data_IF_368050341506
#
_entry.id   IF_368050341506
#
_cell.length_a   1.000
_cell.length_b   1.000
_cell.length_c   1.000
_cell.angle_alpha   90.00
_cell.angle_beta   90.00
_cell.angle_gamma   90.00
#
_symmetry.space_group_name_H-M   'P 1'
#
loop_
_entity.id
_entity.type
_entity.pdbx_description
1 polymer ?
#
# COMPACT_ATOMS: atom_id res chain seq x y z
N UNK A 1 0.14 -4.73 -27.80
CA UNK A 1 1.33 -4.85 -28.32
C UNK A 1 2.27 -4.89 -27.07
N UNK A 2 3.12 -6.19 -27.25
CA UNK A 2 3.80 -6.22 -26.07
C UNK A 2 5.04 -5.33 -25.50
N UNK A 3 4.50 -4.56 -24.70
CA UNK A 3 5.47 -3.09 -24.12
C UNK A 3 6.84 -4.05 -22.98
N UNK A 4 6.27 -5.49 -22.62
CA UNK A 4 7.01 -6.33 -21.96
C UNK A 4 8.81 -6.78 -21.96
N UNK A 5 9.14 -5.97 -23.23
CA UNK A 5 10.47 -6.42 -23.77
C UNK A 5 11.65 -5.84 -22.87
N UNK A 6 11.20 -3.73 -22.31
CA UNK A 6 12.26 -3.43 -22.25
C UNK A 6 12.62 -3.18 -20.21
N UNK A 7 11.49 -3.72 -20.06
CA UNK A 7 11.48 -3.88 -18.46
C UNK A 7 13.00 -4.94 -17.99
N UNK A 8 13.59 -4.47 -17.21
CA UNK A 8 14.61 -5.41 -16.60
C UNK A 8 14.78 -4.86 -14.94
N UNK A 9 13.94 -5.83 -14.39
CA UNK A 9 14.46 -6.04 -12.89
C UNK A 9 16.00 -6.67 -12.43
N UNK A 10 17.14 -6.58 -12.14
CA UNK A 10 18.37 -6.13 -12.46
C UNK A 10 19.03 -6.62 -10.85
N UNK A 11 18.35 -7.04 -9.94
CA UNK A 11 18.55 -7.53 -8.74
C UNK A 11 18.75 -9.61 -8.68
N UNK A 12 17.47 -9.67 -9.36
CA UNK A 12 17.64 -11.25 -9.52
C UNK A 12 17.80 -12.21 -11.06
N UNK A 13 18.63 -13.12 -11.55
CA UNK A 13 18.62 -13.54 -12.39
C UNK A 13 17.72 -14.10 -13.22
N UNK A 14 16.58 -14.81 -12.03
CA UNK A 14 15.61 -15.33 -12.56
C UNK A 14 14.50 -15.00 -11.15
N UNK A 15 12.77 -14.35 -11.15
CA UNK A 15 12.30 -13.89 -10.69
C UNK A 15 11.76 -14.62 -9.92
N UNK A 16 11.65 -15.18 -8.64
CA UNK A 16 11.14 -15.89 -7.83
C UNK A 16 9.37 -15.28 -7.33
N UNK A 17 9.23 -14.40 -7.41
CA UNK A 17 8.06 -13.98 -6.85
C UNK A 17 7.95 -13.91 -5.68
N UNK A 18 8.98 -13.82 -4.92
CA UNK A 18 9.19 -13.61 -3.11
C UNK A 18 9.24 -11.98 -2.64
N UNK A 19 9.06 -11.20 -3.41
CA UNK A 19 9.03 -9.70 -3.12
C UNK A 19 10.45 -9.82 -3.63
N UNK A 20 10.53 -8.21 -4.34
CA UNK A 20 11.99 -7.47 -4.29
C UNK A 20 12.43 -6.76 -3.40
N UNK A 21 13.75 -7.40 -3.19
CA UNK A 21 14.96 -7.21 -2.59
C UNK A 21 16.18 -6.32 -3.04
N UNK A 22 15.88 -4.91 -2.78
CA UNK A 22 16.20 -4.00 -3.21
C UNK A 22 18.01 -4.26 -2.83
N UNK A 23 18.76 -3.34 -3.33
CA UNK A 23 20.01 -3.15 -2.46
C UNK A 23 20.35 -1.43 -1.87
N UNK A 24 19.37 -0.99 -2.69
CA UNK A 24 18.96 0.51 -2.20
C UNK A 24 18.67 0.97 -0.65
N UNK A 25 18.79 1.55 0.12
CA UNK A 25 18.65 2.27 1.46
C UNK A 25 17.08 1.97 1.25
N UNK A 26 16.29 1.73 2.09
CA UNK A 26 15.02 1.90 2.05
C UNK A 26 14.25 0.96 1.55
N UNK A 27 14.93 0.38 0.60
CA UNK A 27 14.06 -1.08 0.23
C UNK A 27 13.78 -2.76 0.52
N UNK A 28 14.16 -2.80 1.79
CA UNK A 28 14.71 -3.72 2.20
C UNK A 28 14.04 -4.79 2.30
N UNK A 29 14.63 -5.93 2.07
CA UNK A 29 14.20 -7.17 1.56
C UNK A 29 14.35 -8.63 3.00
N UNK A 30 14.07 -9.44 2.47
CA UNK A 30 13.84 -10.65 3.19
C UNK A 30 15.58 -10.62 4.40
N UNK A 31 16.64 -10.36 3.57
CA UNK A 31 17.52 -9.89 4.46
C UNK A 31 18.12 -9.19 5.36
N UNK A 32 17.13 -8.19 4.59
CA UNK A 32 18.12 -6.62 5.24
C UNK A 32 17.08 -5.97 6.04
N UNK A 33 16.21 -6.61 6.77
CA UNK A 33 14.53 -5.78 7.59
C UNK A 33 14.17 -7.22 8.13
N UNK A 34 14.18 -6.73 9.53
CA UNK A 34 13.74 -7.91 10.62
C UNK A 34 11.98 -7.46 10.24
N UNK A 35 11.91 -6.29 9.87
CA UNK A 35 10.21 -5.86 10.18
C UNK A 35 9.50 -6.70 8.83
N UNK A 36 10.81 -6.59 8.01
CA UNK A 36 10.07 -7.48 6.33
C UNK A 36 9.84 -9.15 7.23
N UNK A 37 10.93 -9.23 7.49
CA UNK A 37 11.05 -11.00 8.14
C UNK A 37 9.74 -11.44 8.34
N UNK A 38 9.36 -10.13 9.87
CA UNK A 38 8.36 -10.83 10.38
C UNK A 38 6.80 -10.03 10.04
N UNK A 39 6.41 -9.60 9.04
CA UNK A 39 5.67 -9.17 8.56
C UNK A 39 5.32 -10.53 7.42
N UNK A 40 6.07 -11.01 6.68
CA UNK A 40 6.01 -11.86 6.22
C UNK A 40 5.39 -13.34 7.09
N UNK A 41 6.19 -13.38 7.95
CA UNK A 41 6.00 -14.96 8.82
C UNK A 41 5.19 -14.78 9.65
N UNK A 42 4.25 -13.41 10.22
CA UNK A 42 3.26 -13.30 11.42
C UNK A 42 2.30 -13.65 10.86
N UNK A 43 1.79 -13.65 9.92
CA UNK A 43 0.58 -13.60 8.76
C UNK A 43 0.34 -15.47 9.15
N UNK A 44 1.24 -16.38 8.95
CA UNK A 44 1.19 -17.74 9.77
C UNK A 44 0.97 -17.83 10.97
N UNK A 45 1.87 -17.01 11.67
CA UNK A 45 1.41 -16.85 13.34
C UNK A 45 -0.47 -16.62 13.65
N UNK A 46 -0.75 -15.53 12.94
CA UNK A 46 -2.19 -15.12 13.21
C UNK A 46 -3.27 -16.03 12.50
N UNK A 47 -2.98 -17.00 11.79
CA UNK A 47 -4.11 -17.59 11.10
C UNK A 47 -4.26 -18.90 11.80
N UNK A 48 -2.94 -19.46 12.32
CA UNK A 48 -2.58 -20.43 13.35
C UNK A 48 -3.68 -20.35 14.70
N UNK A 49 -3.38 -18.58 15.12
CA UNK A 49 -4.10 -18.40 16.41
C UNK A 49 -5.37 -18.33 16.16
N UNK A 50 -5.87 -17.96 15.13
CA UNK A 50 -7.70 -17.80 14.55
C UNK A 50 -8.41 -19.28 14.50
N UNK A 51 -7.38 -19.94 13.79
CA UNK A 51 -7.60 -21.59 13.94
C UNK A 51 -7.94 -21.84 15.41
N UNK A 52 -6.95 -22.08 16.39
CA UNK A 52 -6.86 -22.62 17.61
C UNK A 52 -8.02 -22.00 18.43
N UNK A 53 -8.82 -20.77 18.03
CA UNK A 53 -9.81 -20.27 18.87
C UNK A 53 -10.87 -20.55 17.65
N UNK A 54 -10.86 -21.14 16.54
CA UNK A 54 -12.39 -21.12 15.80
C UNK A 54 -12.83 -20.31 15.05
N UNK A 55 -12.23 -19.28 14.85
CA UNK A 55 -12.50 -18.36 13.98
C UNK A 55 -11.83 -18.14 12.49
N UNK A 56 -11.05 -19.37 11.96
CA UNK A 56 -10.55 -19.83 10.94
C UNK A 56 -10.77 -20.88 10.75
N UNK A 57 -11.46 -21.46 9.94
CA UNK A 57 -11.81 -23.06 10.29
C UNK A 57 -12.33 -22.83 8.65
N UNK A 58 -11.99 -24.53 7.99
CA UNK A 58 -12.71 -24.75 6.38
C UNK A 58 -14.45 -24.25 6.41
N UNK A 59 -14.91 -24.82 7.26
CA UNK A 59 -16.07 -24.34 7.35
C UNK A 59 -16.62 -23.22 7.52
N UNK A 60 -16.11 -22.26 7.54
CA UNK A 60 -16.66 -20.59 8.42
C UNK A 60 -15.85 -19.69 7.45
N UNK A 61 -14.75 -20.58 6.17
CA UNK A 61 -14.21 -19.51 5.61
C UNK A 61 -15.43 -19.07 4.30
N UNK A 62 -16.20 -18.75 4.60
CA UNK A 62 -17.19 -18.14 3.03
C UNK A 62 -18.34 -17.67 4.29
N UNK A 63 -18.38 -17.62 5.32
CA UNK A 63 -18.86 -16.53 6.56
C UNK A 63 -18.16 -15.38 6.58
N UNK A 64 -16.39 -15.41 6.29
CA UNK A 64 -15.62 -14.43 6.79
C UNK A 64 -15.53 -13.48 5.44
N UNK A 65 -15.88 -11.54 5.89
CA UNK A 65 -16.13 -10.84 4.66
C UNK A 65 -14.32 -10.98 4.32
N UNK A 66 -14.16 -11.45 2.62
CA UNK A 66 -12.70 -11.19 2.53
C UNK A 66 -12.78 -9.85 1.96
N UNK A 67 -11.48 -9.03 2.38
CA UNK A 67 -11.20 -7.93 1.95
C UNK A 67 -10.73 -7.67 0.68
N UNK A 68 -11.31 -6.41 0.28
CA UNK A 68 -10.80 -6.11 -1.06
C UNK A 68 -9.14 -5.85 -1.46
N UNK A 69 -8.71 -6.20 -2.84
CA UNK A 69 -7.31 -6.38 -2.68
C UNK A 69 -7.02 -4.99 -3.40
N UNK A 70 -6.27 -4.71 -2.77
CA UNK A 70 -5.56 -2.79 -3.03
C UNK A 70 -4.15 -2.88 -3.74
N UNK A 71 -3.97 -2.41 -4.36
CA UNK A 71 -2.65 -1.85 -4.77
C UNK A 71 -1.92 -1.40 -4.33
N UNK A 72 -0.48 -1.33 -3.37
CA UNK A 72 -0.10 -0.31 -2.29
C UNK A 72 0.52 0.65 -3.24
N UNK A 73 0.84 1.53 -2.47
CA UNK A 73 1.18 3.11 -3.11
C UNK A 73 2.93 2.69 -3.25
N UNK A 74 2.94 2.47 -4.49
CA UNK A 74 4.44 1.98 -4.64
C UNK A 74 4.74 3.65 -5.47
N UNK A 75 6.25 3.45 -5.17
CA UNK A 75 7.17 4.28 -6.19
C UNK A 75 8.39 3.93 -6.47
N UNK A 76 9.08 4.81 -7.30
CA UNK A 76 10.22 4.35 -7.31
C UNK A 76 10.84 3.06 -8.51
N UNK A 77 10.42 2.95 -8.85
CA UNK A 77 10.07 2.17 -10.63
C UNK A 77 11.70 2.16 -11.11
N UNK A 78 12.07 3.08 -11.22
CA UNK A 78 13.04 3.45 -12.14
C UNK A 78 14.20 2.97 -11.16
N UNK A 79 14.44 3.21 -9.97
CA UNK A 79 15.59 2.97 -8.93
C UNK A 79 15.48 1.63 -8.44
N UNK A 80 14.33 1.27 -8.16
CA UNK A 80 14.04 -0.25 -7.53
C UNK A 80 14.21 -1.32 -8.31
N UNK A 81 14.02 -1.17 -9.59
CA UNK A 81 13.53 -2.69 -10.63
C UNK A 81 13.36 -1.70 -12.18
N UNK A 82 14.54 -0.87 -11.88
CA UNK A 82 15.41 -0.47 -13.32
C UNK A 82 14.52 -0.25 -14.58
N UNK A 83 13.16 0.50 -14.53
CA UNK A 83 11.88 1.44 -15.56
C UNK A 83 12.87 2.32 -16.05
N UNK A 84 12.98 2.39 -16.97
CA UNK A 84 13.59 3.53 -18.12
C UNK A 84 13.04 5.42 -17.24
N UNK A 85 11.93 5.01 -16.64
CA UNK A 85 11.25 6.27 -16.27
C UNK A 85 9.82 5.26 -15.23
N UNK A 86 9.58 6.60 -14.42
CA UNK A 86 8.86 6.01 -13.14
C UNK A 86 7.10 6.48 -14.32
N UNK A 87 6.78 7.34 -15.10
CA UNK A 87 5.64 7.23 -15.73
C UNK A 87 5.63 5.79 -16.50
N UNK A 88 6.78 5.23 -17.43
CA UNK A 88 6.34 3.85 -17.51
C UNK A 88 5.70 2.67 -17.26
N UNK A 89 6.87 2.85 -15.46
CA UNK A 89 6.40 2.16 -13.85
C UNK A 89 4.75 2.64 -13.98
N UNK A 90 4.67 3.39 -13.60
CA UNK A 90 3.39 3.87 -13.03
C UNK A 90 2.00 3.00 -14.63
N UNK A 91 2.43 3.42 -15.47
CA UNK A 91 1.59 2.83 -16.65
C UNK A 91 1.13 1.80 -16.55
N UNK A 92 2.21 0.86 -16.91
CA UNK A 92 2.36 -1.10 -16.21
C UNK A 92 1.87 -1.30 -15.37
N UNK A 93 1.78 -0.86 -14.06
CA UNK A 93 1.67 -0.84 -12.76
C UNK A 93 0.30 -1.16 -13.05
N UNK A 94 -0.03 0.37 -12.80
CA UNK A 94 -1.62 0.44 -12.90
C UNK A 94 -2.49 -0.19 -13.98
N UNK A 95 -2.10 -0.38 -15.12
CA UNK A 95 -2.81 -0.96 -15.90
C UNK A 95 -2.84 -2.69 -15.54
N UNK A 96 -1.82 -3.06 -15.30
CA UNK A 96 -2.03 -4.62 -14.78
C UNK A 96 -3.09 -4.48 -13.26
N UNK A 97 -3.18 -3.50 -12.40
CA UNK A 97 -3.73 -3.67 -11.48
C UNK A 97 -5.20 -3.74 -12.15
N UNK A 98 -5.70 -2.79 -12.48
CA UNK A 98 -6.65 -2.58 -12.81
C UNK A 98 -7.14 -3.59 -14.18
N UNK A 99 -6.57 -4.08 -14.99
CA UNK A 99 -6.95 -5.43 -15.61
C UNK A 99 -7.16 -6.71 -14.92
N UNK A 100 -6.49 -6.93 -13.57
CA UNK A 100 -6.46 -7.93 -12.47
C UNK A 100 -7.82 -7.47 -11.68
N UNK A 101 -8.63 -6.45 -12.05
CA UNK A 101 -9.67 -6.24 -10.93
C UNK A 101 -9.62 -5.90 -9.83
N UNK A 102 -8.11 -5.37 -9.65
CA UNK A 102 -7.35 -4.79 -8.35
C UNK A 102 -7.65 -3.33 -7.76
N UNK A 103 -8.20 -2.89 -6.86
CA UNK A 103 -8.43 -1.36 -6.51
C UNK A 103 -7.02 -0.37 -6.80
N UNK A 104 -6.76 0.27 -7.29
CA UNK A 104 -5.56 1.14 -7.96
C UNK A 104 -5.42 2.19 -6.40
N UNK A 105 -3.79 2.06 -6.50
CA UNK A 105 -3.10 3.57 -5.28
C UNK A 105 -2.15 4.18 -6.44
N UNK A 106 -1.76 5.09 -5.91
CA UNK A 106 -0.67 5.88 -5.84
C UNK A 106 -0.01 6.63 -5.29
N UNK A 107 1.39 6.61 -5.15
CA UNK A 107 2.09 7.14 -4.16
C UNK A 107 2.98 8.34 -4.68
N UNK A 108 3.43 9.00 -3.50
CA UNK A 108 4.39 10.14 -3.63
C UNK A 108 5.99 10.23 -3.29
N UNK A 109 6.70 10.86 -3.71
CA UNK A 109 7.73 11.01 -3.69
C UNK A 109 8.45 11.88 -4.10
N UNK A 110 9.96 11.79 -3.58
CA UNK A 110 10.51 12.75 -4.39
C UNK A 110 11.88 12.34 -5.38
N UNK A 111 11.80 12.88 -7.06
CA UNK A 111 11.52 14.01 -7.34
C UNK A 111 9.69 13.84 -7.54
N UNK A 112 8.89 15.03 -7.83
CA UNK A 112 7.80 15.39 -7.75
C UNK A 112 6.84 14.48 -8.83
N UNK A 113 7.97 13.97 -10.05
CA UNK A 113 7.46 13.61 -10.98
C UNK A 113 7.08 12.28 -10.37
N UNK A 114 7.55 11.28 -9.07
CA UNK A 114 6.43 10.10 -8.75
C UNK A 114 5.09 10.21 -8.60
N UNK A 115 4.93 11.48 -7.95
CA UNK A 115 3.28 11.85 -7.63
C UNK A 115 2.77 12.03 -9.19
N UNK A 116 3.18 12.89 -9.97
CA UNK A 116 2.58 13.57 -11.08
C UNK A 116 2.90 12.34 -12.25
N UNK A 117 3.39 11.36 -12.19
CA UNK A 117 3.68 10.33 -13.03
C UNK A 117 2.19 8.98 -12.51
N UNK A 118 2.12 8.70 -11.53
CA UNK A 118 0.87 8.19 -10.96
C UNK A 118 -0.37 9.16 -11.43
N UNK A 119 -0.64 10.26 -11.20
CA UNK A 119 -1.63 11.17 -11.46
C UNK A 119 -1.99 10.65 -13.62
N UNK A 120 -0.85 10.96 -14.01
CA UNK A 120 -1.12 10.70 -15.37
C UNK A 120 -1.31 9.34 -16.35
N UNK A 121 -0.71 8.42 -15.12
CA UNK A 121 -1.19 7.14 -15.36
C UNK A 121 -2.52 6.86 -15.28
N UNK A 122 -3.26 7.15 -14.30
CA UNK A 122 -5.09 7.20 -13.75
C UNK A 122 -5.28 7.88 -14.97
N UNK A 123 -5.27 8.79 -15.56
CA UNK A 123 -5.53 9.71 -16.85
C UNK A 123 -5.63 9.03 -18.14
N UNK A 124 -4.51 8.44 -18.43
CA UNK A 124 -3.69 7.78 -19.63
C UNK A 124 -5.25 6.45 -19.32
N UNK A 125 -5.43 5.61 -18.20
CA UNK A 125 -6.18 4.73 -17.98
C UNK A 125 -7.67 4.65 -18.40
N UNK A 126 -8.46 6.35 -18.11
CA UNK A 126 -9.26 7.33 -18.36
C UNK A 126 -9.51 6.77 -19.89
N UNK A 127 -8.10 7.35 -20.62
CA UNK A 127 -8.42 7.13 -22.01
C UNK A 127 -8.65 5.76 -22.48
N UNK A 128 -7.68 5.09 -22.32
CA UNK A 128 -7.63 3.49 -22.85
C UNK A 128 -8.96 2.90 -22.51
N UNK A 129 -9.63 2.78 -21.52
CA UNK A 129 -10.98 2.05 -21.16
C UNK A 129 -12.33 3.01 -21.15
N UNK A 130 -12.06 3.91 -21.55
CA UNK A 130 -13.44 5.36 -21.80
C UNK A 130 -14.31 4.61 -22.01
N UNK A 131 -14.62 3.67 -23.17
CA UNK A 131 -15.72 3.02 -23.63
C UNK A 131 -16.23 2.20 -22.83
N UNK A 132 -15.64 1.51 -21.43
CA UNK A 132 -16.08 0.79 -20.15
C UNK A 132 -15.96 1.49 -18.85
N UNK A 133 -14.87 2.02 -18.45
CA UNK A 133 -15.45 2.86 -17.41
C UNK A 133 -13.99 4.25 -17.30
N UNK A 134 -15.79 5.33 -17.11
CA UNK A 134 -15.04 6.98 -17.32
C UNK A 134 -14.23 7.13 -16.01
N UNK A 135 -14.65 6.83 -14.93
CA UNK A 135 -14.05 7.43 -13.87
C UNK A 135 -13.42 6.55 -12.78
N UNK A 136 -12.40 5.81 -14.18
CA UNK A 136 -11.63 5.48 -12.96
C UNK A 136 -10.49 6.30 -12.24
N UNK A 137 -10.38 5.97 -10.85
CA UNK A 137 -9.49 6.83 -9.80
C UNK A 137 -8.96 5.76 -8.83
N UNK A 138 -7.95 6.47 -7.91
CA UNK A 138 -7.18 5.37 -7.10
C UNK A 138 -7.64 6.37 -5.62
N UNK A 139 -6.57 5.73 -4.98
CA UNK A 139 -6.43 6.20 -3.38
C UNK A 139 -4.59 6.65 -3.79
N UNK A 140 -4.54 8.07 -3.30
CA UNK A 140 -3.54 9.27 -3.48
C UNK A 140 -3.13 8.94 -1.99
N UNK A 141 -1.38 8.26 -2.02
CA UNK A 141 -0.73 8.46 -0.50
C UNK A 141 0.32 9.23 -0.62
N UNK A 142 0.13 11.01 0.10
CA UNK A 142 1.07 11.55 0.08
C UNK A 142 2.06 11.23 1.60
N UNK A 143 3.25 12.24 1.09
CA UNK A 143 4.05 11.90 2.34
C UNK A 143 3.97 13.58 2.95
N UNK A 144 4.17 13.28 3.98
CA UNK A 144 3.87 14.22 5.17
C UNK A 144 5.11 15.58 5.49
N UNK A 145 5.11 16.10 4.14
CA UNK A 145 5.56 17.65 3.70
C UNK A 145 4.83 18.33 4.61
N UNK A 146 5.38 19.58 4.43
CA UNK A 146 5.02 21.00 5.29
C UNK A 146 3.40 21.13 5.09
N UNK A 147 2.39 21.77 5.42
CA UNK A 147 0.99 21.71 5.05
C UNK A 147 0.73 21.96 4.09
N UNK A 148 1.46 22.99 3.42
CA UNK A 148 1.36 24.08 1.83
C UNK A 148 1.30 23.02 1.02
N UNK A 149 2.85 22.51 1.02
CA UNK A 149 3.36 21.74 0.07
C UNK A 149 2.42 20.44 0.22
N UNK A 150 1.66 19.58 1.19
CA UNK A 150 0.84 18.65 0.95
C UNK A 150 -0.52 18.81 0.77
N UNK A 151 -1.16 20.69 0.69
CA UNK A 151 -2.27 20.87 0.32
C UNK A 151 -2.21 20.97 -1.48
N UNK A 152 -0.77 21.35 -1.47
CA UNK A 152 -0.65 21.53 -3.43
C UNK A 152 -0.80 20.23 -3.77
N UNK A 153 -0.04 18.94 -3.36
CA UNK A 153 -0.38 17.81 -3.93
C UNK A 153 -1.64 17.28 -3.96
N UNK A 154 -2.15 17.51 -2.68
CA UNK A 154 -3.76 17.11 -2.78
C UNK A 154 -4.20 17.70 -3.62
N UNK A 155 -3.85 18.95 -4.18
CA UNK A 155 -4.83 19.70 -5.41
C UNK A 155 -4.36 19.29 -6.82
N UNK A 156 -3.25 18.69 -6.93
CA UNK A 156 -2.75 18.05 -8.18
C UNK A 156 -3.17 16.93 -8.38
N UNK A 157 -3.39 16.13 -7.31
CA UNK A 157 -4.44 14.88 -7.09
C UNK A 157 -5.61 14.90 -7.46
N UNK A 158 -6.35 15.57 -6.69
CA UNK A 158 -7.87 16.08 -6.72
C UNK A 158 -8.63 15.35 -7.95
N UNK A 159 -8.56 15.32 -9.42
CA UNK A 159 -9.44 15.35 -10.57
C UNK A 159 -9.17 13.41 -10.19
N UNK A 160 -7.99 12.68 -9.77
CA UNK A 160 -7.48 11.08 -9.79
C UNK A 160 -8.00 10.38 -8.45
N UNK A 161 -8.30 10.84 -7.35
CA UNK A 161 -8.34 11.02 -5.96
C UNK A 161 -9.91 10.44 -5.77
N UNK A 162 -10.00 9.06 -5.58
CA UNK A 162 -11.29 8.65 -4.48
C UNK A 162 -10.99 8.56 -3.10
N UNK A 163 -9.64 8.76 -2.84
CA UNK A 163 -9.10 9.05 -1.53
C UNK A 163 -8.06 9.37 -1.39
N UNK A 164 -7.95 10.43 -0.30
CA UNK A 164 -6.42 11.10 -0.20
C UNK A 164 -5.97 10.46 1.00
N UNK A 165 -5.11 10.13 0.90
CA UNK A 165 -4.06 9.63 2.42
C UNK A 165 -2.96 10.00 2.92
N UNK A 166 -2.35 10.05 3.85
CA UNK A 166 -0.85 10.85 4.28
C UNK A 166 -0.44 9.26 5.21
N UNK A 167 1.06 9.15 4.37
CA UNK A 167 1.85 8.44 5.09
C UNK A 167 2.26 9.28 6.43
N UNK A 168 1.78 9.03 7.60
CA UNK A 168 2.38 9.66 8.95
C UNK A 168 3.72 8.87 9.25
N UNK A 169 3.84 8.17 9.10
CA UNK A 169 5.31 6.78 9.32
C UNK A 169 6.64 7.48 8.55
N UNK A 170 6.59 8.09 7.40
CA UNK A 170 7.40 7.82 6.50
C UNK A 170 8.19 9.84 6.51
N UNK A 171 7.67 10.49 7.55
CA UNK A 171 8.80 11.51 7.87
C UNK A 171 10.39 11.46 8.08
N UNK A 172 10.44 10.37 8.40
CA UNK A 172 12.32 9.83 8.64
C UNK A 172 12.36 8.99 8.05
N UNK A 173 11.58 8.51 6.72
CA UNK A 173 11.65 7.81 6.08
C UNK A 173 13.23 7.57 5.26
N UNK A 174 14.25 6.44 5.06
CA UNK A 174 15.48 6.47 4.27
C UNK A 174 15.57 7.11 2.71
N UNK A 175 14.73 6.77 2.44
CA UNK A 175 14.94 6.79 1.14
C UNK A 175 14.44 8.27 0.61
N UNK A 176 13.92 8.90 1.33
CA UNK A 176 13.90 10.81 1.59
C UNK A 176 14.55 11.32 2.31
N UNK A 177 15.50 10.79 3.21
CA UNK A 177 16.07 11.59 4.35
C UNK A 177 17.10 13.00 3.15
N UNK A 178 17.38 13.96 4.14
CA UNK A 178 18.17 14.87 3.71
C UNK A 178 17.77 15.31 1.66
N UNK A 179 16.75 14.77 1.27
CA UNK A 179 16.53 15.52 0.41
C UNK A 179 15.09 16.35 -0.16
N UNK A 180 14.18 16.07 0.85
CA UNK A 180 12.76 16.95 1.09
C UNK A 180 12.64 17.10 2.77
N UNK A 181 12.03 17.97 2.75
CA UNK A 181 11.80 18.28 4.55
C UNK A 181 10.23 17.51 4.08
N UNK A 182 10.07 16.23 5.71
CA UNK A 182 9.10 15.98 6.23
C UNK A 182 8.77 15.99 7.19
N UNK A 183 8.01 16.56 8.05
CA UNK A 183 7.36 16.48 9.21
C UNK A 183 6.83 15.53 9.90
N UNK A 184 6.51 15.22 11.05
CA UNK A 184 5.45 14.50 11.71
C UNK A 184 4.26 15.38 11.94
N UNK A 185 3.35 14.71 11.87
CA UNK A 185 1.79 15.16 11.70
C UNK A 185 0.95 15.40 12.89
N UNK A 186 0.83 16.53 13.43
CA UNK A 186 -0.08 16.82 15.12
C UNK A 186 -1.45 16.65 14.43
N UNK A 187 -2.49 16.13 15.43
CA UNK A 187 -4.09 15.94 14.93
C UNK A 187 -4.36 16.94 14.45
N UNK A 188 -4.18 18.10 15.15
CA UNK A 188 -5.09 19.29 14.39
C UNK A 188 -4.57 19.61 12.84
N UNK A 189 -3.50 19.34 12.58
CA UNK A 189 -2.78 19.61 10.83
C UNK A 189 -3.59 18.46 10.21
N UNK A 190 -3.69 16.69 10.89
CA UNK A 190 -4.52 15.98 9.72
C UNK A 190 -5.86 16.26 10.21
N UNK A 191 -6.29 17.05 10.70
CA UNK A 191 -8.06 17.74 10.92
C UNK A 191 -7.96 18.30 10.01
N UNK A 192 -7.29 19.09 9.81
CA UNK A 192 -7.52 20.52 8.57
C UNK A 192 -7.41 19.76 7.50
N UNK A 193 -5.98 18.94 6.94
CA UNK A 193 -6.58 18.06 5.87
C UNK A 193 -7.25 17.15 5.40
N UNK A 194 -7.79 16.92 6.56
CA UNK A 194 -9.08 15.74 6.37
C UNK A 194 -10.35 16.92 5.86
N UNK A 195 -10.33 18.41 6.37
CA UNK A 195 -11.68 18.69 6.30
C UNK A 195 -11.13 19.20 4.74
N UNK A 196 -9.86 19.36 4.27
CA UNK A 196 -8.92 19.89 2.74
C UNK A 196 -9.55 18.91 1.81
N UNK A 197 -9.67 17.62 1.90
CA UNK A 197 -9.12 16.53 1.06
C UNK A 197 -10.67 16.08 -0.32
N UNK A 198 -11.95 16.56 0.46
CA UNK A 198 -13.07 16.38 -0.43
C UNK A 198 -13.27 14.86 -0.46
N UNK A 199 -12.96 14.50 -0.19
CA UNK A 199 -12.91 12.53 -0.32
C UNK A 199 -12.75 12.22 0.69
N UNK A 200 -13.00 10.62 1.20
CA UNK A 200 -12.70 10.37 2.35
C UNK A 200 -10.97 10.20 2.77
N UNK A 201 -10.59 10.80 3.51
CA UNK A 201 -9.03 10.81 4.16
C UNK A 201 -8.47 9.55 4.89
N UNK A 202 -7.44 9.21 4.62
CA UNK A 202 -6.90 8.11 5.15
C UNK A 202 -5.68 8.48 5.60
N UNK A 203 -5.63 8.12 7.15
CA UNK A 203 -3.74 8.40 7.76
C UNK A 203 -3.16 6.77 7.61
N UNK A 204 -2.56 6.55 6.65
CA UNK A 204 -1.35 5.65 6.43
C UNK A 204 -0.11 5.30 7.91
N UNK A 205 0.48 4.34 8.02
CA UNK A 205 1.31 4.22 8.52
C UNK A 205 1.47 3.92 10.29
N UNK A 206 0.34 3.64 10.50
CA UNK A 206 -0.30 3.26 11.72
C UNK A 206 0.94 2.21 12.37
N UNK A 207 1.27 2.09 13.28
CA UNK A 207 2.05 1.10 13.88
C UNK A 207 2.80 1.20 15.34
N UNK A 208 2.21 2.40 16.17
CA UNK A 208 2.71 2.84 17.74
C UNK A 208 1.33 2.90 18.26
N UNK A 209 1.62 2.66 19.27
CA UNK A 209 0.53 3.14 20.40
C UNK A 209 -0.10 4.82 20.34
N UNK A 210 1.32 5.34 20.10
CA UNK A 210 1.14 7.52 19.70
C UNK A 210 0.17 7.28 18.68
N UNK A 211 0.70 6.29 17.60
CA UNK A 211 -0.35 6.05 16.61
C UNK A 211 -1.75 6.11 16.83
N UNK A 212 -2.18 5.25 17.38
CA UNK A 212 -3.55 4.81 17.78
C UNK A 212 -4.30 6.38 18.33
N UNK A 213 -3.65 7.50 19.42
CA UNK A 213 -3.56 7.96 20.25
C UNK A 213 -4.12 9.00 18.96
N UNK A 214 -3.66 9.21 17.81
CA UNK A 214 -3.24 10.25 16.95
C UNK A 214 -5.26 9.36 16.12
N UNK A 215 -5.12 8.79 15.78
CA UNK A 215 -6.56 8.00 15.16
C UNK A 215 -7.43 8.10 16.24
N UNK A 216 -7.52 8.86 17.00
CA UNK A 216 -8.74 9.02 17.91
C UNK A 216 -9.01 10.02 18.40
N UNK A 217 -8.13 10.91 18.23
CA UNK A 217 -8.17 12.51 18.06
C UNK A 217 -8.89 12.80 16.46
N UNK A 218 -8.03 12.30 15.20
CA UNK A 218 -8.07 12.74 14.09
C UNK A 218 -9.43 11.91 13.48
N UNK A 219 -10.35 10.99 13.99
CA UNK A 219 -11.03 9.94 13.73
C UNK A 219 -11.31 10.00 12.12
N UNK A 220 -10.29 9.47 11.18
CA UNK A 220 -9.98 9.25 9.84
C UNK A 220 -11.35 8.67 9.12
N UNK A 221 -11.43 8.51 8.19
CA UNK A 221 -12.31 7.66 7.34
C UNK A 221 -12.14 6.41 6.94
N UNK A 222 -10.20 6.53 6.77
CA UNK A 222 -9.78 5.19 6.54
C UNK A 222 -8.43 5.13 7.52
N UNK A 223 -8.24 4.27 8.62
CA UNK A 223 -6.82 3.96 9.10
C UNK A 223 -6.21 2.56 8.70
N UNK A 224 -5.14 2.84 8.51
CA UNK A 224 -4.35 1.86 7.50
C UNK A 224 -2.81 1.40 8.40
N UNK A 225 -3.25 0.23 8.94
CA UNK A 225 -2.22 -0.50 9.38
C UNK A 225 -0.84 -0.55 8.79
N UNK A 226 0.16 -0.11 8.92
CA UNK A 226 1.29 -0.13 8.44
C UNK A 226 2.75 0.03 9.00
N UNK A 227 3.82 -0.54 8.62
CA UNK A 227 5.24 0.16 8.80
C UNK A 227 5.65 0.08 7.55
N UNK A 228 5.08 0.23 6.32
CA UNK A 228 6.04 1.06 5.90
C UNK A 228 6.81 -0.49 4.40
N UNK A 229 6.17 -1.14 4.99
CA UNK A 229 6.52 -3.31 4.56
C UNK A 229 7.77 -3.08 4.89
N UNK A 230 8.17 -2.92 6.54
CA UNK A 230 9.26 -3.40 7.22
C UNK A 230 10.01 -1.93 7.15
N UNK A 231 9.93 -0.98 6.34
CA UNK A 231 10.92 -0.01 6.01
C UNK A 231 10.80 1.45 7.10
N UNK A 232 10.04 1.25 7.92
CA UNK A 232 9.51 2.18 9.65
C UNK A 232 10.18 1.24 10.31
N UNK A 233 11.55 1.87 11.04
CA UNK A 233 12.25 0.87 11.96
C UNK A 233 11.92 1.88 13.59
N UNK A 234 10.84 2.54 13.92
CA UNK A 234 10.69 3.28 15.16
C UNK A 234 9.87 1.73 16.02
N UNK A 235 9.51 0.65 15.83
CA UNK A 235 8.98 -0.49 16.26
C UNK A 235 9.41 -1.71 15.58
N UNK A 236 9.95 -2.69 16.50
CA UNK A 236 10.56 -4.28 15.74
C UNK A 236 8.71 -4.66 16.02
N UNK A 237 8.48 -5.37 14.84
CA UNK A 237 7.19 -6.01 14.61
C UNK A 237 6.28 -5.99 13.23
N UNK A 238 5.37 -6.99 13.15
CA UNK A 238 4.48 -6.76 12.41
C UNK A 238 3.24 -6.29 12.23
N UNK A 239 2.91 -6.20 11.06
CA UNK A 239 1.61 -5.40 10.61
C UNK A 239 0.26 -6.40 11.22
N UNK A 240 0.55 -8.07 11.01
CA UNK A 240 -0.13 -8.67 11.38
C UNK A 240 -0.59 -8.99 12.92
N UNK A 241 0.95 -8.87 13.86
CA UNK A 241 1.04 -8.67 15.38
C UNK A 241 0.17 -7.47 15.83
N UNK A 242 0.08 -6.63 15.04
CA UNK A 242 -0.29 -5.44 15.75
C UNK A 242 -1.71 -5.34 15.12
N UNK A 243 -2.39 -5.85 14.48
CA UNK A 243 -3.74 -5.85 13.75
C UNK A 243 -3.90 -6.82 14.83
N UNK A 244 -3.70 -7.95 15.43
CA UNK A 244 -3.79 -8.69 16.88
C UNK A 244 -3.76 -8.19 17.71
N UNK A 245 -3.01 -7.38 18.35
CA UNK A 245 -3.01 -6.33 19.69
C UNK A 245 -4.25 -4.85 19.13
N UNK A 246 -4.32 -4.69 18.48
CA UNK A 246 -4.98 -3.06 18.44
C UNK A 246 -6.20 -2.95 17.59
N UNK A 247 -6.41 -4.20 16.58
CA UNK A 247 -7.63 -4.09 15.82
C UNK A 247 -8.65 -3.18 16.28
N UNK A 248 -8.93 -4.25 17.24
CA UNK A 248 -10.09 -4.26 17.68
C UNK A 248 -10.73 -2.79 18.31
N UNK A 249 -9.33 -2.31 18.81
CA UNK A 249 -9.68 -1.12 19.40
C UNK A 249 -9.91 0.05 18.32
N UNK A 250 -8.74 0.06 17.06
CA UNK A 250 -8.54 0.75 16.16
C UNK A 250 -10.02 1.27 15.67
N UNK A 251 -10.89 0.41 15.08
CA UNK A 251 -12.26 -0.04 14.69
C UNK A 251 -12.85 0.79 15.10
N UNK A 252 -12.84 1.04 16.18
CA UNK A 252 -13.87 2.30 17.23
C UNK A 252 -13.67 3.74 17.24
N UNK A 253 -12.45 3.99 16.25
CA UNK A 253 -12.43 5.40 15.89
C UNK A 253 -11.89 5.97 14.29
N UNK A 254 -11.94 5.07 13.61
CA UNK A 254 -11.82 5.14 12.37
C UNK A 254 -13.22 5.02 11.49
N UNK A 255 -13.84 5.43 10.43
CA UNK A 255 -14.66 4.39 9.60
C UNK A 255 -14.29 3.26 8.65
N UNK A 256 -13.16 2.92 8.19
CA UNK A 256 -12.82 1.66 7.98
C UNK A 256 -11.36 1.79 8.21
N UNK A 257 -11.00 0.43 8.55
CA UNK A 257 -9.90 -0.61 9.29
C UNK A 257 -9.37 -1.51 7.57
N UNK A 258 -8.05 -0.37 7.38
CA UNK A 258 -7.08 -1.18 6.30
C UNK A 258 -6.21 -1.92 7.08
N UNK A 259 -5.11 -2.64 5.69
CA UNK A 259 -3.90 -3.23 6.31
C UNK A 259 -2.50 -3.25 5.41
N UNK A 260 -1.64 -3.08 5.06
CA UNK A 260 -0.51 -3.53 4.61
C UNK A 260 0.52 -4.27 4.92
N UNK A 261 1.68 -4.75 4.32
CA UNK A 261 3.10 -5.31 5.01
C UNK A 261 3.14 -6.88 5.22
N UNK A 262 3.27 -7.79 4.24
CA UNK A 262 3.88 -9.46 4.37
C UNK A 262 2.65 -10.27 3.33
N UNK A 263 1.35 -9.67 3.22
CA UNK A 263 0.49 -10.66 2.45
C UNK A 263 1.12 -11.27 1.35
N UNK A 264 0.46 -12.42 1.47
CA UNK A 264 0.73 -13.17 0.30
C UNK A 264 -0.20 -14.84 0.02
N UNK A 265 -0.37 -14.83 1.04
CA UNK A 265 -1.74 -15.96 0.74
C UNK A 265 -3.21 -15.35 0.56
N UNK A 266 -3.99 -16.83 0.47
CA UNK A 266 -5.55 -16.05 0.55
C UNK A 266 -5.55 -16.03 1.88
N UNK A 267 -5.24 -17.52 2.61
CA UNK A 267 -5.41 -16.82 4.18
C UNK A 267 -5.44 -16.03 5.11
N UNK A 268 -3.91 -14.97 4.81
CA UNK A 268 -3.76 -13.85 5.01
C UNK A 268 -5.44 -12.75 4.86
N UNK A 269 -5.34 -12.83 3.65
CA UNK A 269 -6.59 -11.84 3.34
C UNK A 269 -7.82 -12.44 4.64
N UNK A 270 -8.18 -13.85 4.49
CA UNK A 270 -9.00 -14.36 5.79
C UNK A 270 -8.82 -14.06 7.15
N UNK A 271 -7.49 -14.02 7.17
CA UNK A 271 -7.07 -13.52 8.86
C UNK A 271 -6.98 -12.47 8.97
N UNK A 272 -6.72 -11.22 7.87
CA UNK A 272 -7.39 -9.97 8.46
C UNK A 272 -8.93 -9.72 8.22
N UNK A 273 -9.88 -10.40 7.48
CA UNK A 273 -11.41 -10.57 7.03
C UNK A 273 -11.89 -10.72 8.85
N UNK A 274 -11.07 -11.39 9.58
CA UNK A 274 -11.48 -11.93 11.09
C UNK A 274 -11.91 -10.65 11.80
N UNK A 275 -10.49 -9.67 11.66
CA UNK A 275 -10.51 -8.50 12.09
C UNK A 275 -11.50 -7.49 11.91
N UNK A 276 -12.17 -7.51 10.56
CA UNK A 276 -13.14 -6.68 9.99
C UNK A 276 -12.55 -5.67 8.97
N UNK A 277 -11.29 -5.88 8.92
CA UNK A 277 -10.34 -5.54 7.09
C UNK A 277 -11.11 -5.54 5.96
N UNK A 278 -11.57 -4.28 5.52
CA UNK A 278 -11.91 -4.01 4.82
C UNK A 278 -11.17 -4.38 3.13
N UNK A 279 -9.98 -3.39 2.93
CA UNK A 279 -8.86 -3.30 2.28
C UNK A 279 -7.43 -4.00 2.64
N UNK A 280 -6.68 -4.89 2.23
CA UNK A 280 -5.46 -4.89 2.07
C UNK A 280 -4.30 -4.50 1.12
N UNK A 281 -3.58 -4.14 0.94
CA UNK A 281 -2.76 -3.13 0.27
C UNK A 281 -1.98 -4.21 0.28
N UNK A 282 -1.66 -4.59 -1.20
CA UNK A 282 -0.45 -5.10 -1.78
C UNK A 282 0.75 -4.90 -2.50
N UNK A 283 2.02 -4.90 -2.54
CA UNK A 283 2.86 -4.48 -2.99
C UNK A 283 3.78 -5.30 -3.64
N UNK A 284 5.02 -5.46 -3.23
CA UNK A 284 6.03 -6.79 -3.93
C UNK A 284 5.29 -7.96 -4.27
N UNK A 285 4.29 -8.85 -4.00
CA UNK A 285 4.44 -8.96 -5.29
C UNK A 285 3.61 -8.85 -6.35
N UNK A 286 2.70 -7.83 -6.65
CA UNK A 286 2.60 -7.58 -7.63
C UNK A 286 3.50 -6.76 -8.52
N UNK A 287 4.28 -6.55 -8.08
CA UNK A 287 5.85 -5.81 -8.38
C UNK A 287 6.65 -6.74 -8.99
N UNK A 288 6.70 -8.01 -8.15
CA UNK A 288 7.25 -9.22 -8.75
C UNK A 288 6.79 -9.97 -9.92
N UNK A 289 5.88 -9.89 -9.58
CA UNK A 289 4.61 -10.81 -10.87
C UNK A 289 4.85 -9.27 -12.14
N UNK A 290 5.12 -8.36 -12.08
CA UNK A 290 4.62 -7.55 -13.21
C UNK A 290 6.35 -7.74 -14.10
N UNK A 291 7.37 -7.41 -12.91
CA UNK A 291 9.08 -8.24 -13.50
C UNK A 291 9.18 -9.39 -14.03
N UNK A 292 7.82 -10.44 -13.64
CA UNK A 292 8.11 -12.00 -14.20
C UNK A 292 7.02 -12.20 -15.49
N UNK A 293 6.01 -11.68 -15.38
CA UNK A 293 5.39 -12.12 -16.51
C UNK A 293 4.55 -11.30 -16.80
N UNK A 294 4.42 -9.88 -16.49
CA UNK A 294 3.59 -8.82 -16.94
C UNK A 294 2.35 -8.63 -16.68
N UNK A 295 1.38 -8.23 -17.28
CA UNK A 295 0.09 -8.23 -17.15
C UNK A 295 -0.28 -9.64 -16.41
N UNK A 296 -0.24 -10.51 -17.36
CA UNK A 296 -0.74 -11.74 -16.90
C UNK A 296 -0.26 -12.40 -15.78
N UNK A 297 0.79 -12.02 -15.28
CA UNK A 297 1.36 -12.52 -13.83
C UNK A 297 0.81 -12.16 -12.68
N UNK A 298 0.44 -10.52 -13.02
CA UNK A 298 -0.42 -9.72 -12.06
C UNK A 298 -1.73 -10.77 -11.84
N UNK A 299 -2.20 -10.94 -13.24
CA UNK A 299 -3.48 -10.88 -12.74
C UNK A 299 -3.99 -12.41 -12.39
N UNK A 300 -2.92 -13.53 -12.26
CA UNK A 300 -2.52 -14.51 -12.09
C UNK A 300 -2.45 -14.42 -10.44
N UNK A 301 -1.69 -13.84 -9.37
CA UNK A 301 -1.03 -13.49 -8.20
C UNK A 301 -2.11 -13.02 -7.87
N UNK A 302 -3.30 -12.01 -8.10
CA UNK A 302 -4.56 -11.51 -7.72
C UNK A 302 -5.37 -12.55 -7.47
N UNK A 303 -5.37 -13.57 -8.40
CA UNK A 303 -6.15 -14.73 -8.56
C UNK A 303 -6.03 -15.29 -7.28
N UNK A 304 -4.53 -16.18 -6.99
CA UNK A 304 -4.48 -16.59 -6.22
C UNK A 304 -4.18 -16.43 -4.38
N UNK A 305 -4.82 -14.78 -4.36
CA UNK A 305 -4.82 -13.75 -3.19
C UNK A 305 -6.42 -13.94 -2.79
N UNK A 306 -6.83 -13.69 -4.32
CA UNK A 306 -8.68 -14.25 -3.73
C UNK A 306 -9.20 -15.35 -3.53
N UNK A 307 -8.62 -15.91 -4.25
CA UNK A 307 -8.82 -17.84 -3.64
C UNK A 307 -7.94 -18.57 -3.49
#
# INVERSE_FOLDING_TARGET
MSSSKNFKCHFCPECLGNGCVGEMPGMGGFDNSINFQLNCINWLHLEAKLSRKGLLRPETEDEIPLPAIRLAPLTGGVENIGYESERMFYFDMLRSAYLAGIKLSIGDGCPDEKLLSGILAIRSLRTEFHDIDRDIKGAVFIKPYPDDKLLERMDWSREVAEIIGVDIDSFNIVTMRNLVSLEQKSAEQLIKLKKAAKVPFAIKGIFTRNDIELVKEVRPDIAVISNHGGRVENRIGSTASFLAEHGEELKNYCGELWIDGGIRRHNDLLAAGCYGVKEVMVGRPFISALCHGGTDEVAAVARKLAH
#
